data_IF_107555356684
#
_entry.id   IF_107555356684
#
_cell.length_a   1.000
_cell.length_b   1.000
_cell.length_c   1.000
_cell.angle_alpha   90.00
_cell.angle_beta   90.00
_cell.angle_gamma   90.00
#
_symmetry.space_group_name_H-M   'P 1'
#
loop_
_entity.id
_entity.type
_entity.pdbx_description
1 polymer ?
#
# COMPACT_ATOMS: atom_id res chain seq x y z
N UNK A 1 -8.87 1.99 2.48
CA UNK A 1 -9.43 1.86 0.92
C UNK A 1 -10.67 0.89 0.90
N UNK A 2 -10.05 -0.45 1.64
CA UNK A 2 -11.62 -1.02 1.77
C UNK A 2 -11.94 -1.24 3.15
N UNK A 3 -13.24 -0.54 3.56
CA UNK A 3 -13.95 -0.57 4.75
C UNK A 3 -14.25 -1.82 4.83
N UNK A 4 -14.61 -2.56 6.24
CA UNK A 4 -14.52 -3.53 7.34
C UNK A 4 -15.93 -4.66 6.49
N UNK A 5 -16.99 -3.70 5.95
CA UNK A 5 -18.06 -4.18 5.72
C UNK A 5 -17.78 -5.07 3.86
N UNK A 6 -16.95 -4.25 3.04
CA UNK A 6 -16.39 -5.11 1.58
C UNK A 6 -15.38 -5.57 2.12
N UNK A 7 -14.57 -6.05 3.21
CA UNK A 7 -13.47 -7.36 3.59
C UNK A 7 -13.81 -8.12 4.18
N UNK A 8 -15.48 -8.09 4.81
CA UNK A 8 -16.15 -9.45 5.30
C UNK A 8 -16.42 -10.39 3.87
N UNK A 9 -16.89 -9.92 2.92
CA UNK A 9 -16.80 -10.48 1.79
C UNK A 9 -15.65 -11.18 0.91
N UNK A 10 -14.18 -11.13 1.34
CA UNK A 10 -13.00 -11.49 0.96
C UNK A 10 -12.37 -12.87 1.79
N UNK A 11 -11.99 -13.58 1.02
CA UNK A 11 -11.23 -15.03 2.26
C UNK A 11 -10.24 -14.62 2.80
N UNK A 12 -10.37 -15.19 4.52
CA UNK A 12 -9.53 -14.52 5.53
C UNK A 12 -8.03 -14.35 4.95
N UNK A 13 -7.09 -15.07 3.90
CA UNK A 13 -6.17 -14.82 3.47
C UNK A 13 -5.93 -13.47 3.02
N UNK A 14 -7.24 -13.01 2.14
CA UNK A 14 -6.48 -11.77 1.49
C UNK A 14 -6.87 -10.56 2.17
N UNK A 15 -7.80 -10.76 3.36
CA UNK A 15 -8.20 -9.95 5.00
C UNK A 15 -7.05 -9.59 5.65
N UNK A 16 -6.15 -10.69 5.50
CA UNK A 16 -4.71 -10.93 6.44
C UNK A 16 -4.36 -9.74 5.73
N UNK A 17 -3.52 -10.22 4.40
CA UNK A 17 -2.95 -9.58 3.84
C UNK A 17 -3.19 -7.76 3.41
N UNK A 18 -4.20 -7.34 3.08
CA UNK A 18 -4.81 -6.20 3.01
C UNK A 18 -4.36 -5.31 5.11
N UNK A 19 -4.86 -6.02 6.18
CA UNK A 19 -4.13 -5.57 7.04
C UNK A 19 -2.94 -5.51 7.28
N UNK A 20 -2.18 -6.00 6.84
CA UNK A 20 -0.37 -5.86 6.72
C UNK A 20 -0.44 -5.08 6.33
N UNK A 21 -0.46 -4.49 4.88
CA UNK A 21 -0.67 -3.64 3.72
C UNK A 21 -0.81 -2.36 4.56
N UNK A 22 -1.90 -2.25 5.62
CA UNK A 22 -2.50 -1.07 6.16
C UNK A 22 -1.82 -1.08 7.07
N UNK A 23 -1.32 -1.72 7.95
CA UNK A 23 -0.29 -1.33 9.19
C UNK A 23 1.26 -1.27 9.00
N UNK A 24 1.57 -1.77 7.99
CA UNK A 24 3.14 -1.46 7.53
C UNK A 24 3.66 -0.84 6.11
N UNK A 25 2.28 -0.06 5.74
CA UNK A 25 2.92 0.13 4.09
C UNK A 25 3.89 1.21 4.09
N UNK A 26 4.21 1.93 5.55
CA UNK A 26 5.49 3.02 5.81
C UNK A 26 6.90 2.03 5.27
N UNK A 27 6.54 0.88 5.54
CA UNK A 27 8.25 -0.04 5.60
C UNK A 27 8.16 -0.57 4.28
N UNK A 28 9.71 -0.94 4.01
CA UNK A 28 9.62 -1.23 2.80
C UNK A 28 9.65 -2.91 3.09
N UNK A 29 8.00 -3.14 2.70
CA UNK A 29 7.80 -4.75 2.76
C UNK A 29 7.69 -5.63 1.15
N UNK A 30 7.95 -6.76 1.06
CA UNK A 30 8.13 -7.40 0.09
C UNK A 30 6.85 -8.27 -0.07
N UNK A 31 6.57 -8.64 -1.38
CA UNK A 31 5.64 -9.74 -1.68
C UNK A 31 5.64 -11.25 -0.64
N UNK A 32 6.90 -11.49 -0.10
CA UNK A 32 7.14 -12.55 0.32
C UNK A 32 6.96 -11.83 1.79
N UNK A 33 6.52 -10.60 2.10
CA UNK A 33 6.26 -10.55 3.70
C UNK A 33 4.78 -10.56 3.92
N UNK A 34 3.88 -10.11 2.84
CA UNK A 34 2.49 -10.15 2.26
C UNK A 34 2.43 -11.40 2.32
N UNK A 35 2.29 -12.38 1.41
CA UNK A 35 2.05 -13.88 1.72
C UNK A 35 2.32 -14.46 2.67
N UNK A 36 3.34 -14.00 3.73
CA UNK A 36 3.84 -14.50 4.97
C UNK A 36 2.72 -14.05 6.09
N UNK A 37 2.57 -12.93 5.81
CA UNK A 37 1.48 -12.63 6.90
C UNK A 37 -0.05 -12.92 6.52
N UNK A 38 -0.01 -13.64 5.47
CA UNK A 38 -1.78 -14.32 5.39
C UNK A 38 -1.63 -15.97 5.87
N UNK A 39 -0.20 -16.58 5.77
CA UNK A 39 -0.12 -17.36 6.02
C UNK A 39 -0.34 -18.35 4.57
N UNK A 40 0.32 -17.89 3.19
CA UNK A 40 0.16 -18.62 1.96
C UNK A 40 0.81 -18.13 1.08
N UNK A 41 1.52 -18.79 -0.02
CA UNK A 41 2.47 -18.54 -0.65
C UNK A 41 2.51 -17.26 -1.60
N UNK A 42 3.16 -16.92 -2.33
CA UNK A 42 3.36 -15.45 -3.00
C UNK A 42 2.56 -15.58 -4.05
N UNK A 43 2.60 -16.87 -4.73
CA UNK A 43 1.70 -17.22 -5.94
C UNK A 43 0.23 -17.32 -5.62
N UNK A 44 -0.26 -17.99 -4.39
CA UNK A 44 -1.72 -17.58 -4.01
C UNK A 44 -2.33 -16.01 -3.19
N UNK A 45 -1.13 -15.44 -3.24
CA UNK A 45 -1.94 -14.39 -2.39
C UNK A 45 -1.93 -13.04 -4.00
N UNK A 46 -1.32 -13.25 -4.73
CA UNK A 46 -0.65 -12.44 -6.11
C UNK A 46 -2.42 -12.94 -6.58
N UNK A 47 -2.40 -14.37 -6.63
CA UNK A 47 -4.23 -14.96 -7.09
C UNK A 47 -5.05 -14.12 -6.71
N UNK A 48 -5.32 -14.11 -5.41
CA UNK A 48 -6.66 -13.69 -4.57
C UNK A 48 -6.76 -12.27 -4.62
N UNK A 49 -5.72 -11.37 -5.12
CA UNK A 49 -5.76 -10.13 -5.09
C UNK A 49 -6.15 -9.45 -6.90
N UNK A 50 -5.67 -10.32 -7.58
CA UNK A 50 -6.09 -10.33 -9.21
C UNK A 50 -8.16 -10.84 -9.39
N UNK A 51 -8.14 -11.62 -8.61
CA UNK A 51 -9.18 -12.36 -8.52
C UNK A 51 -10.27 -11.10 -8.03
N UNK A 52 -10.16 -11.08 -6.59
CA UNK A 52 -10.84 -10.01 -6.02
C UNK A 52 -10.59 -8.81 -6.05
N UNK A 53 -9.39 -8.29 -6.34
CA UNK A 53 -9.02 -6.78 -6.32
C UNK A 53 -8.84 -6.44 -7.90
N UNK A 54 -8.49 -6.95 -8.73
CA UNK A 54 -8.27 -6.61 -10.13
C UNK A 54 -7.22 -5.89 -10.02
N UNK A 55 -6.01 -6.47 -9.35
CA UNK A 55 -4.56 -6.24 -9.33
C UNK A 55 -3.62 -6.73 -8.45
N UNK A 56 -1.95 -6.05 -8.29
CA UNK A 56 -1.32 -7.25 -7.86
C UNK A 56 -1.45 -6.65 -6.21
N UNK A 57 -0.75 -7.42 -5.51
CA UNK A 57 -0.23 -7.17 -4.10
C UNK A 57 0.21 -5.81 -4.00
N UNK A 58 1.77 -5.79 -4.73
CA UNK A 58 2.87 -4.68 -4.81
C UNK A 58 1.95 -3.12 -5.47
N UNK A 59 0.89 -3.26 -5.99
CA UNK A 59 0.11 -2.23 -6.87
C UNK A 59 -0.58 -1.63 -6.09
N UNK A 60 -1.33 -2.61 -5.14
CA UNK A 60 -1.85 -2.44 -4.45
C UNK A 60 -1.43 -1.88 -3.11
N UNK A 61 -0.23 -1.77 -2.64
CA UNK A 61 0.45 -1.70 -1.54
C UNK A 61 0.60 -0.18 -2.19
N UNK A 62 1.38 0.31 -3.35
CA UNK A 62 1.34 1.86 -3.97
C UNK A 62 0.17 2.63 -3.75
N UNK A 63 -0.67 2.05 -4.32
CA UNK A 63 -1.77 2.75 -4.05
C UNK A 63 -2.06 3.29 -2.66
N UNK A 64 -1.91 2.16 -2.02
CA UNK A 64 -1.67 2.91 -0.12
C UNK A 64 -0.78 3.82 0.10
N UNK A 65 0.02 3.95 -0.46
CA UNK A 65 1.48 4.38 -0.31
C UNK A 65 0.56 5.83 -1.07
N UNK A 66 0.56 5.71 -2.24
CA UNK A 66 0.09 7.51 -2.73
C UNK A 66 -1.12 8.06 -1.84
N UNK A 67 -1.90 7.25 -1.89
CA UNK A 67 -3.45 8.02 -1.53
C UNK A 67 -2.69 8.78 0.13
N UNK A 68 -2.05 7.98 1.30
CA UNK A 68 -1.89 8.57 2.52
C UNK A 68 -0.05 9.49 2.44
N UNK A 69 0.49 9.83 0.80
CA UNK A 69 1.31 10.70 0.36
C UNK A 69 0.45 12.27 0.48
N UNK A 70 -0.61 11.76 -0.48
CA UNK A 70 -1.92 12.83 -1.00
C UNK A 70 -2.33 13.47 0.38
N UNK A 71 -2.77 12.49 1.09
CA UNK A 71 -3.28 13.35 2.37
C UNK A 71 -2.33 13.87 3.25
N UNK A 72 -1.26 13.59 3.22
CA UNK A 72 0.14 14.31 4.02
C UNK A 72 0.37 15.49 3.21
N UNK A 73 0.16 15.66 2.24
CA UNK A 73 0.68 17.10 1.45
C UNK A 73 -0.15 17.84 1.11
N UNK A 74 -1.61 17.60 1.06
CA UNK A 74 -2.86 18.34 1.55
C UNK A 74 -2.68 19.21 3.00
N UNK A 75 -2.35 18.19 3.85
CA UNK A 75 -2.55 18.79 5.26
C UNK A 75 -0.89 19.18 5.88
N UNK A 76 -0.11 19.23 5.07
CA UNK A 76 1.75 19.79 4.85
C UNK A 76 1.77 20.83 5.34
N UNK A 77 2.39 21.83 6.20
CA UNK A 77 2.80 23.16 6.12
C UNK A 77 3.94 22.95 5.21
N UNK A 78 3.75 24.20 4.03
CA UNK A 78 4.84 24.26 2.78
C UNK A 78 6.24 24.23 3.65
N UNK A 79 6.21 25.32 4.71
CA UNK A 79 7.31 25.91 5.41
C UNK A 79 8.21 25.13 6.31
N UNK A 80 6.99 23.87 6.49
CA UNK A 80 8.08 22.47 7.43
C UNK A 80 8.36 21.58 6.42
N UNK A 81 7.42 20.88 5.57
CA UNK A 81 7.57 19.77 4.99
C UNK A 81 8.36 20.04 3.63
N UNK A 82 9.01 19.35 2.77
CA UNK A 82 9.04 19.21 1.44
C UNK A 82 8.49 17.66 0.90
N UNK A 83 8.48 17.34 -0.13
CA UNK A 83 7.58 16.43 -0.34
C UNK A 83 8.57 15.20 -0.75
N UNK A 84 10.09 15.54 -0.78
CA UNK A 84 11.02 14.42 -0.43
C UNK A 84 10.67 13.67 0.85
N UNK A 85 10.64 14.65 1.83
CA UNK A 85 10.62 14.00 3.20
C UNK A 85 9.09 13.37 3.67
N UNK A 86 7.63 14.04 3.14
CA UNK A 86 6.21 13.17 2.55
C UNK A 86 6.72 11.91 2.11
N UNK A 87 7.09 12.03 1.19
CA UNK A 87 7.21 10.78 0.36
C UNK A 87 8.12 9.26 1.16
N UNK A 88 9.25 9.83 2.26
CA UNK A 88 9.95 9.01 2.76
C UNK A 88 9.13 8.68 3.75
N UNK A 89 8.52 9.34 4.58
CA UNK A 89 7.62 8.79 5.66
C UNK A 89 6.58 8.15 5.09
N UNK A 90 5.95 8.41 3.77
CA UNK A 90 5.20 7.19 3.28
C UNK A 90 5.19 6.26 2.52
N UNK A 91 6.46 5.50 2.60
CA UNK A 91 7.28 4.53 2.61
C UNK A 91 7.51 4.22 1.34
N UNK A 92 7.81 5.41 0.10
CA UNK A 92 8.63 5.85 -0.78
C UNK A 92 10.31 5.96 -0.79
N UNK A 93 11.01 4.88 -1.54
CA UNK A 93 12.51 4.90 -1.24
C UNK A 93 13.24 5.71 -2.88
N UNK A 94 12.59 6.32 -3.36
CA UNK A 94 12.92 7.29 -4.50
C UNK A 94 11.70 7.86 -4.78
N UNK A 95 12.32 9.13 -4.07
CA UNK A 95 11.59 10.57 -4.38
C UNK A 95 10.94 10.92 -5.68
N UNK A 96 12.21 10.74 -6.49
CA UNK A 96 11.61 10.95 -7.86
C UNK A 96 10.60 10.69 -8.47
N UNK A 97 10.91 9.18 -8.38
CA UNK A 97 9.53 8.16 -8.86
C UNK A 97 8.50 8.58 -8.21
N UNK A 98 8.18 8.76 -6.88
CA UNK A 98 7.26 9.44 -6.02
C UNK A 98 6.41 10.70 -6.86
N UNK A 99 6.97 11.49 -7.54
CA UNK A 99 6.67 12.98 -7.93
C UNK A 99 6.09 12.55 -9.53
N UNK A 100 7.05 11.54 -9.98
CA UNK A 100 6.32 10.89 -11.60
C UNK A 100 5.06 10.52 -10.74
N UNK A 101 4.76 9.38 -10.38
CA UNK A 101 3.46 9.38 -9.57
C UNK A 101 2.70 9.52 -9.21
N UNK A 102 2.75 10.60 -8.54
CA UNK A 102 1.61 11.62 -8.20
C UNK A 102 1.21 12.55 -8.71
N UNK A 103 1.91 12.60 -10.41
CA UNK A 103 1.72 13.46 -11.11
C UNK A 103 0.97 13.12 -12.01
N UNK A 104 0.86 11.74 -12.13
CA UNK A 104 0.06 10.83 -13.22
C UNK A 104 -1.17 10.58 -12.92
#
# INVERSE_FOLDING_TARGET
MVNAKSMAKYPRMLRRALDFIDGNAEYDITIRDIAAAADVTPRAIQYAFREHLQTTPLEYLRRVRLERAHKALVSADPARETVTSIAGRCGFTHPGRFSSAYKA
#
